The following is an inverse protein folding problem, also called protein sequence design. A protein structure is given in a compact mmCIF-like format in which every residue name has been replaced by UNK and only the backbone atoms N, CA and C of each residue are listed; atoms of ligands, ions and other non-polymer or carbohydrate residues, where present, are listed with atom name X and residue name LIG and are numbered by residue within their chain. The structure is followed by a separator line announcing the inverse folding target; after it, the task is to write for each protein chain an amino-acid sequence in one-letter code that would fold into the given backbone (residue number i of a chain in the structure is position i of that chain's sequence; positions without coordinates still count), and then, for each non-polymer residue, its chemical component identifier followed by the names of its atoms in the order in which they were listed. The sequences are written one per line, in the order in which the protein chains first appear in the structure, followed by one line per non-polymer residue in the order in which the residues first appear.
data_IF_505231922926
#
_entry.id   IF_505231922926
#
_cell.length_a   1.000
_cell.length_b   1.000
_cell.length_c   1.000
_cell.angle_alpha   90.00
_cell.angle_beta   90.00
_cell.angle_gamma   90.00
#
_symmetry.space_group_name_H-M   'P 1'
#
loop_
_entity.id
_entity.type
_entity.pdbx_description
1 polymer ?
2 water ?
#
# COMPACT_ATOMS: atom_id res chain seq x y z
N UNK A 3 -16.31 0.13 -12.36
CA UNK A 3 -16.45 0.84 -11.10
C UNK A 3 -16.54 -0.10 -9.89
N UNK A 4 -15.71 -1.15 -9.87
CA UNK A 4 -15.78 -2.15 -8.80
C UNK A 4 -15.37 -1.61 -7.43
N UNK A 5 -14.66 -0.49 -7.39
CA UNK A 5 -14.11 -0.02 -6.13
C UNK A 5 -14.78 1.24 -5.58
N UNK A 6 -15.99 1.53 -6.04
CA UNK A 6 -16.68 2.72 -5.57
C UNK A 6 -16.90 2.62 -4.06
N UNK A 7 -16.61 3.71 -3.36
CA UNK A 7 -16.80 3.74 -1.92
C UNK A 7 -15.58 3.28 -1.14
N UNK A 8 -14.54 2.83 -1.84
CA UNK A 8 -13.31 2.38 -1.17
C UNK A 8 -12.25 3.47 -1.23
N UNK A 9 -11.56 3.67 -0.12
CA UNK A 9 -10.50 4.66 -0.07
C UNK A 9 -9.14 3.98 -0.01
N UNK A 10 -8.27 4.37 -0.93
CA UNK A 10 -6.93 3.77 -1.03
C UNK A 10 -5.83 4.78 -0.70
N UNK A 11 -4.95 4.42 0.22
CA UNK A 11 -3.76 5.24 0.49
C UNK A 11 -2.58 4.63 -0.24
N UNK A 12 -1.94 5.43 -1.09
CA UNK A 12 -0.79 4.97 -1.88
C UNK A 12 0.45 5.74 -1.43
N UNK A 13 1.43 5.01 -0.91
CA UNK A 13 2.66 5.62 -0.45
C UNK A 13 3.74 5.19 -1.40
N UNK A 14 4.21 6.12 -2.23
CA UNK A 14 5.13 5.77 -3.31
C UNK A 14 6.05 6.94 -3.63
N UNK A 15 7.36 6.69 -3.60
CA UNK A 15 8.34 7.75 -3.79
C UNK A 15 8.51 8.15 -5.25
N UNK A 16 8.33 7.20 -6.16
CA UNK A 16 8.56 7.44 -7.58
C UNK A 16 7.33 8.07 -8.23
N UNK A 17 7.49 9.28 -8.76
CA UNK A 17 6.36 10.02 -9.31
C UNK A 17 5.61 9.28 -10.42
N UNK A 18 6.33 8.64 -11.33
CA UNK A 18 5.65 7.95 -12.43
C UNK A 18 4.76 6.81 -11.93
N UNK A 19 5.30 5.98 -11.04
CA UNK A 19 4.57 4.83 -10.52
C UNK A 19 3.45 5.30 -9.60
N UNK A 20 3.70 6.37 -8.87
CA UNK A 20 2.68 7.00 -8.04
C UNK A 20 1.46 7.38 -8.90
N UNK A 21 1.72 8.06 -10.02
CA UNK A 21 0.66 8.46 -10.94
C UNK A 21 -0.03 7.25 -11.57
N UNK A 22 0.75 6.22 -11.89
CA UNK A 22 0.20 5.01 -12.49
C UNK A 22 -0.81 4.36 -11.54
N UNK A 23 -0.43 4.21 -10.28
CA UNK A 23 -1.31 3.60 -9.29
C UNK A 23 -2.56 4.45 -9.07
N UNK A 24 -2.38 5.76 -8.98
CA UNK A 24 -3.51 6.68 -8.84
C UNK A 24 -4.49 6.47 -9.99
N UNK A 25 -3.96 6.46 -11.21
CA UNK A 25 -4.78 6.33 -12.40
C UNK A 25 -5.56 5.01 -12.39
N UNK A 26 -4.89 3.93 -12.00
CA UNK A 26 -5.50 2.61 -12.00
C UNK A 26 -6.61 2.48 -10.96
N UNK A 27 -6.32 2.85 -9.71
CA UNK A 27 -7.32 2.78 -8.65
C UNK A 27 -8.49 3.73 -8.91
N UNK A 28 -8.17 4.93 -9.39
CA UNK A 28 -9.21 5.93 -9.65
C UNK A 28 -10.12 5.48 -10.78
N UNK A 29 -9.55 4.79 -11.77
CA UNK A 29 -10.33 4.33 -12.91
C UNK A 29 -11.31 3.24 -12.50
N UNK A 30 -11.04 2.61 -11.35
CA UNK A 30 -11.88 1.54 -10.83
C UNK A 30 -12.93 2.06 -9.86
N UNK A 31 -12.90 3.36 -9.60
CA UNK A 31 -13.92 4.00 -8.78
C UNK A 31 -13.50 4.38 -7.37
N UNK A 32 -12.31 3.95 -6.95
CA UNK A 32 -11.82 4.25 -5.60
C UNK A 32 -11.45 5.72 -5.47
N UNK A 33 -11.51 6.24 -4.25
CA UNK A 33 -10.95 7.56 -3.97
C UNK A 33 -9.56 7.33 -3.42
N UNK A 34 -8.61 8.06 -3.95
CA UNK A 34 -7.21 7.83 -3.62
C UNK A 34 -6.64 8.96 -2.80
N UNK A 35 -5.71 8.61 -1.91
CA UNK A 35 -4.88 9.59 -1.22
C UNK A 35 -3.47 9.11 -1.50
N UNK A 36 -2.63 10.01 -1.99
CA UNK A 36 -1.26 9.64 -2.31
C UNK A 36 -0.27 10.43 -1.48
N UNK A 37 0.78 9.76 -1.01
CA UNK A 37 1.81 10.42 -0.27
C UNK A 37 3.12 10.01 -0.88
N UNK A 38 3.94 11.00 -1.19
CA UNK A 38 5.25 10.75 -1.77
C UNK A 38 6.21 10.27 -0.70
N UNK A 39 5.92 10.64 0.55
CA UNK A 39 6.83 10.40 1.66
C UNK A 39 6.21 9.49 2.73
N UNK A 40 6.94 8.45 3.11
CA UNK A 40 6.45 7.50 4.10
C UNK A 40 6.23 8.11 5.47
N UNK A 41 7.05 9.09 5.82
CA UNK A 41 6.89 9.77 7.10
C UNK A 41 5.63 10.64 7.06
N UNK A 42 5.39 11.30 5.94
CA UNK A 42 4.16 12.05 5.75
C UNK A 42 2.95 11.11 5.89
N UNK A 43 3.06 9.91 5.33
CA UNK A 43 1.94 8.98 5.36
C UNK A 43 1.65 8.54 6.80
N UNK A 44 2.70 8.32 7.59
CA UNK A 44 2.50 7.99 8.99
C UNK A 44 1.71 9.07 9.69
N UNK A 45 2.07 10.33 9.44
CA UNK A 45 1.36 11.44 10.04
C UNK A 45 -0.10 11.46 9.61
N UNK A 46 -0.35 11.23 8.31
CA UNK A 46 -1.70 11.19 7.76
C UNK A 46 -2.58 10.15 8.45
N UNK A 47 -1.99 9.00 8.74
CA UNK A 47 -2.73 7.89 9.31
C UNK A 47 -3.18 8.16 10.74
N UNK A 48 -2.60 9.19 11.35
CA UNK A 48 -3.00 9.60 12.68
C UNK A 48 -4.27 10.42 12.62
N UNK A 49 -4.86 10.50 11.42
CA UNK A 49 -6.06 11.28 11.22
C UNK A 49 -7.13 10.59 10.39
N UNK A 50 -6.75 9.56 9.65
CA UNK A 50 -7.72 8.85 8.81
C UNK A 50 -7.38 7.38 8.62
N UNK A 51 -8.34 6.61 8.12
CA UNK A 51 -8.16 5.17 7.99
C UNK A 51 -8.67 4.68 6.64
N UNK A 52 -7.75 4.40 5.71
CA UNK A 52 -8.19 3.95 4.39
C UNK A 52 -8.64 2.49 4.46
N UNK A 53 -9.28 2.03 3.40
CA UNK A 53 -9.69 0.64 3.28
C UNK A 53 -8.49 -0.26 2.93
N UNK A 54 -7.46 0.36 2.36
CA UNK A 54 -6.25 -0.36 1.95
C UNK A 54 -5.10 0.62 1.79
N UNK A 55 -3.92 0.23 2.27
CA UNK A 55 -2.72 1.01 2.00
C UNK A 55 -1.75 0.23 1.14
N UNK A 56 -1.20 0.89 0.13
CA UNK A 56 -0.15 0.31 -0.69
C UNK A 56 1.16 1.02 -0.40
N UNK A 57 2.22 0.25 -0.17
CA UNK A 57 3.53 0.86 0.06
C UNK A 57 4.68 -0.03 -0.39
N UNK A 58 5.87 0.56 -0.50
CA UNK A 58 7.07 -0.20 -0.82
C UNK A 58 7.90 -0.30 0.44
N UNK A 59 8.41 -1.49 0.73
CA UNK A 59 9.23 -1.69 1.92
C UNK A 59 10.71 -1.47 1.62
N UNK A 60 10.99 -0.74 0.55
CA UNK A 60 12.36 -0.42 0.17
C UNK A 60 12.53 1.08 -0.01
N UNK A 66 9.81 1.63 4.52
CA UNK A 66 8.39 1.34 4.48
C UNK A 66 7.96 0.44 5.62
N UNK A 67 8.89 -0.39 6.09
CA UNK A 67 8.65 -1.28 7.22
C UNK A 67 8.45 -0.49 8.50
N UNK A 68 9.09 0.67 8.59
CA UNK A 68 8.95 1.53 9.76
C UNK A 68 7.51 2.03 9.87
N UNK A 69 6.97 2.47 8.74
CA UNK A 69 5.59 2.89 8.67
C UNK A 69 4.70 1.75 9.15
N UNK A 70 4.94 0.56 8.60
CA UNK A 70 4.13 -0.62 8.92
C UNK A 70 4.24 -1.00 10.40
N UNK A 71 5.46 -1.03 10.93
CA UNK A 71 5.65 -1.44 12.31
C UNK A 71 5.00 -0.45 13.29
N UNK A 72 5.02 0.83 12.94
CA UNK A 72 4.43 1.85 13.80
C UNK A 72 2.90 1.79 13.84
N UNK A 73 2.27 1.51 12.70
CA UNK A 73 0.82 1.41 12.68
C UNK A 73 0.34 0.10 13.32
N UNK A 74 1.11 -0.97 13.14
CA UNK A 74 0.76 -2.25 13.75
C UNK A 74 0.98 -2.26 15.26
N UNK A 75 1.95 -1.49 15.73
CA UNK A 75 2.22 -1.42 17.16
C UNK A 75 1.18 -0.60 17.91
N UNK A 76 0.50 0.29 17.20
CA UNK A 76 -0.55 1.12 17.78
C UNK A 76 -1.89 0.39 17.81
N UNK A 77 -1.96 -0.73 17.10
CA UNK A 77 -3.15 -1.57 17.11
C UNK A 77 -3.99 -1.46 15.86
N UNK A 78 -3.48 -0.74 14.86
CA UNK A 78 -4.21 -0.55 13.61
C UNK A 78 -4.30 -1.83 12.79
N UNK A 79 -5.50 -2.13 12.30
CA UNK A 79 -5.75 -3.33 11.51
C UNK A 79 -5.91 -3.02 10.03
N UNK A 80 -5.56 -1.80 9.64
CA UNK A 80 -5.61 -1.37 8.24
C UNK A 80 -4.92 -2.37 7.33
N UNK A 81 -5.64 -2.88 6.33
CA UNK A 81 -5.04 -3.79 5.34
C UNK A 81 -3.90 -3.13 4.57
N UNK A 82 -2.80 -3.86 4.41
CA UNK A 82 -1.64 -3.33 3.70
C UNK A 82 -1.16 -4.28 2.62
N UNK A 83 -0.97 -3.75 1.42
CA UNK A 83 -0.38 -4.50 0.32
C UNK A 83 0.97 -3.88 -0.02
N UNK A 84 2.03 -4.67 0.07
CA UNK A 84 3.36 -4.19 -0.26
C UNK A 84 3.69 -4.51 -1.71
N UNK A 85 4.17 -3.50 -2.43
CA UNK A 85 4.62 -3.70 -3.80
C UNK A 85 6.07 -3.27 -3.86
N UNK A 86 6.97 -4.24 -4.04
CA UNK A 86 8.40 -3.97 -3.97
C UNK A 86 9.19 -4.84 -4.94
N UNK A 87 10.32 -4.31 -5.40
CA UNK A 87 11.21 -5.06 -6.28
C UNK A 87 12.24 -5.84 -5.46
N UNK A 88 12.15 -5.71 -4.14
CA UNK A 88 13.12 -6.34 -3.25
C UNK A 88 13.18 -7.85 -3.43
N UNK A 89 14.39 -8.40 -3.29
CA UNK A 89 14.61 -9.84 -3.31
C UNK A 89 15.17 -10.27 -1.96
N UNK A 90 15.03 -9.40 -0.97
CA UNK A 90 15.51 -9.68 0.38
C UNK A 90 14.47 -10.47 1.19
N UNK A 91 14.67 -11.78 1.28
CA UNK A 91 13.70 -12.65 1.94
C UNK A 91 13.42 -12.24 3.39
N UNK A 92 14.47 -11.82 4.09
CA UNK A 92 14.33 -11.40 5.48
C UNK A 92 13.41 -10.19 5.63
N UNK A 93 13.48 -9.26 4.68
CA UNK A 93 12.64 -8.06 4.71
C UNK A 93 11.19 -8.39 4.38
N UNK A 94 11.00 -9.24 3.38
CA UNK A 94 9.67 -9.72 3.05
C UNK A 94 9.11 -10.40 4.29
N UNK A 95 9.94 -11.21 4.94
CA UNK A 95 9.53 -11.93 6.14
C UNK A 95 9.08 -10.99 7.25
N UNK A 96 9.80 -9.90 7.45
CA UNK A 96 9.43 -8.90 8.45
C UNK A 96 8.05 -8.33 8.18
N UNK A 97 7.80 -7.99 6.92
CA UNK A 97 6.52 -7.44 6.50
C UNK A 97 5.41 -8.46 6.71
N UNK A 98 5.69 -9.71 6.36
CA UNK A 98 4.70 -10.76 6.54
C UNK A 98 4.35 -10.97 8.02
N UNK A 99 5.35 -10.88 8.90
CA UNK A 99 5.10 -11.00 10.34
C UNK A 99 4.29 -9.86 10.92
N UNK A 100 4.40 -8.69 10.30
CA UNK A 100 3.69 -7.51 10.79
C UNK A 100 2.23 -7.58 10.38
N UNK A 101 1.95 -8.41 9.37
CA UNK A 101 0.61 -8.53 8.83
C UNK A 101 0.43 -7.69 7.59
N UNK A 102 0.65 -8.31 6.43
CA UNK A 102 0.39 -7.68 5.15
C UNK A 102 -0.40 -8.66 4.29
N UNK A 103 -1.27 -8.13 3.44
CA UNK A 103 -2.15 -8.96 2.62
C UNK A 103 -1.32 -9.78 1.64
N UNK A 104 -0.26 -9.18 1.12
CA UNK A 104 0.62 -9.84 0.17
C UNK A 104 1.84 -8.97 -0.14
N UNK A 105 2.85 -9.56 -0.78
CA UNK A 105 4.02 -8.81 -1.23
C UNK A 105 4.26 -9.00 -2.73
N UNK A 106 3.86 -7.99 -3.50
CA UNK A 106 3.92 -8.04 -4.96
C UNK A 106 5.24 -7.50 -5.51
N UNK A 107 5.82 -8.22 -6.46
CA UNK A 107 7.07 -7.80 -7.10
C UNK A 107 6.82 -6.72 -8.15
N UNK A 108 7.75 -5.77 -8.25
CA UNK A 108 7.68 -4.71 -9.26
C UNK A 108 8.93 -4.78 -10.15
N UNK A 109 8.90 -4.13 -11.33
CA UNK A 109 7.79 -3.33 -11.88
C UNK A 109 6.63 -4.20 -12.35
N UNK A 110 5.63 -4.36 -11.49
CA UNK A 110 4.43 -5.15 -11.79
C UNK A 110 4.58 -6.07 -13.01
N UNK A 114 -2.35 -6.65 -13.84
CA UNK A 114 -1.70 -7.92 -13.56
C UNK A 114 -2.14 -8.54 -12.24
N UNK A 115 -1.18 -9.07 -11.50
CA UNK A 115 -1.44 -9.69 -10.20
C UNK A 115 -2.02 -8.66 -9.23
N UNK A 116 -1.75 -7.39 -9.49
CA UNK A 116 -2.24 -6.31 -8.64
C UNK A 116 -3.75 -6.38 -8.48
N UNK A 117 -4.47 -6.52 -9.59
CA UNK A 117 -5.92 -6.65 -9.55
C UNK A 117 -6.33 -7.75 -8.60
N UNK A 118 -5.71 -8.92 -8.76
CA UNK A 118 -6.01 -10.08 -7.92
C UNK A 118 -5.85 -9.77 -6.44
N UNK A 119 -4.69 -9.24 -6.06
CA UNK A 119 -4.40 -8.93 -4.67
C UNK A 119 -5.37 -7.90 -4.09
N UNK A 120 -5.61 -6.84 -4.85
CA UNK A 120 -6.47 -5.76 -4.39
C UNK A 120 -7.89 -6.25 -4.11
N UNK A 121 -8.51 -6.89 -5.09
CA UNK A 121 -9.87 -7.37 -4.93
C UNK A 121 -9.96 -8.47 -3.89
N UNK A 122 -8.94 -9.32 -3.85
CA UNK A 122 -8.89 -10.41 -2.88
C UNK A 122 -8.57 -9.89 -1.49
N UNK A 123 -8.51 -8.57 -1.36
CA UNK A 123 -8.22 -7.94 -0.07
C UNK A 123 -9.38 -7.05 0.38
N UNK A 124 -9.86 -6.21 -0.52
CA UNK A 124 -10.94 -5.28 -0.20
C UNK A 124 -12.24 -6.00 0.12
N UNK A 125 -12.63 -6.94 -0.74
CA UNK A 125 -13.85 -7.70 -0.51
C UNK A 125 -13.82 -9.04 -1.23
#
# INVERSE_FOLDING_TARGET
MTQPLVGKQILIVEDEQVFRSLLDSWFSSLGATTVLAADGVDALELLGGFTPDLMICDIAMPRMNGLKLLEHIRNRGDQTPVLVISATENMADIAKALRLGVEDVLLKPVKDLNRLREMVFACLYPSMFN
#
